data_IF_731418546491
#
_entry.id   IF_731418546491
#
_cell.length_a   1.000
_cell.length_b   1.000
_cell.length_c   1.000
_cell.angle_alpha   90.00
_cell.angle_beta   90.00
_cell.angle_gamma   90.00
#
_symmetry.space_group_name_H-M   'P 1'
#
loop_
_entity.id
_entity.type
_entity.pdbx_description
1 polymer ?
#
# COMPACT_ATOMS: atom_id res chain seq x y z
N UNK A 1 -13.07 3.21 15.11
CA UNK A 1 -12.06 2.26 13.91
C UNK A 1 -12.18 3.50 12.41
N UNK A 2 -11.37 3.72 12.21
CA UNK A 2 -10.81 4.19 10.90
C UNK A 2 -9.95 3.14 9.96
N UNK A 3 -9.87 3.47 8.42
CA UNK A 3 -8.74 2.84 7.86
C UNK A 3 -7.97 3.94 7.00
N UNK A 4 -6.58 3.93 7.07
CA UNK A 4 -6.46 4.67 6.33
C UNK A 4 -5.77 4.30 4.55
N UNK A 5 -6.56 5.26 3.96
CA UNK A 5 -6.59 5.07 2.65
C UNK A 5 -5.22 5.64 1.54
N UNK A 6 -4.32 4.89 1.03
CA UNK A 6 -3.64 5.87 0.15
C UNK A 6 -3.35 5.44 -1.38
N UNK A 7 -2.69 6.20 -2.05
CA UNK A 7 -2.74 5.90 -3.52
C UNK A 7 -1.63 4.47 -3.36
N UNK A 8 -0.38 4.95 -3.07
CA UNK A 8 1.18 4.48 -3.46
C UNK A 8 1.89 4.26 -2.07
N UNK A 9 2.10 3.44 -1.38
CA UNK A 9 3.21 2.42 -0.70
C UNK A 9 4.56 2.75 -1.15
N UNK A 10 5.37 3.55 -0.72
CA UNK A 10 6.86 3.68 -1.22
C UNK A 10 7.87 2.97 0.32
N UNK A 11 8.18 3.66 0.95
CA UNK A 11 9.05 3.65 2.10
C UNK A 11 7.94 3.70 3.04
N UNK A 12 6.43 4.14 3.01
CA UNK A 12 5.69 4.12 4.19
C UNK A 12 5.85 5.54 4.98
N UNK A 13 6.83 6.82 4.88
CA UNK A 13 6.75 7.45 5.65
C UNK A 13 5.50 8.26 5.91
N UNK A 14 4.47 8.75 4.42
CA UNK A 14 3.59 9.62 4.32
C UNK A 14 2.22 8.45 5.48
N UNK A 15 2.44 7.47 5.31
CA UNK A 15 1.20 7.06 5.71
C UNK A 15 1.36 6.83 7.43
N UNK A 16 2.98 6.40 7.58
CA UNK A 16 3.41 5.91 9.32
C UNK A 16 2.99 7.50 10.19
N UNK A 17 3.00 8.45 9.44
CA UNK A 17 2.82 10.22 9.93
C UNK A 17 1.42 10.39 10.04
N UNK A 18 0.05 9.79 8.81
CA UNK A 18 -1.01 9.70 8.97
C UNK A 18 -1.37 8.77 10.26
N UNK A 19 -1.58 7.43 10.37
CA UNK A 19 -1.71 7.14 11.33
C UNK A 19 -1.00 7.79 12.63
N UNK A 20 0.12 8.32 12.84
CA UNK A 20 0.38 8.64 14.10
C UNK A 20 -0.45 9.91 14.27
N UNK A 21 -0.81 10.63 13.47
CA UNK A 21 -1.38 11.85 13.58
C UNK A 21 -2.74 11.24 14.04
N UNK A 22 -3.49 10.72 13.32
CA UNK A 22 -4.90 9.97 13.61
C UNK A 22 -4.88 9.44 15.44
N UNK A 23 -3.85 8.64 15.56
CA UNK A 23 -3.89 8.68 16.90
C UNK A 23 -3.72 9.71 17.88
N UNK A 24 -3.01 10.57 17.24
CA UNK A 24 -3.02 12.19 18.47
C UNK A 24 -4.10 12.31 18.39
N UNK A 25 -4.67 12.20 17.59
CA UNK A 25 -6.46 13.05 17.94
C UNK A 25 -7.36 12.32 18.52
N UNK A 26 -7.36 11.20 18.93
CA UNK A 26 -7.80 9.88 19.65
C UNK A 26 -8.43 9.22 18.73
N UNK A 27 -8.43 9.07 17.23
CA UNK A 27 -8.93 8.11 16.76
C UNK A 27 -8.07 6.31 16.85
N UNK A 28 -8.79 5.48 16.14
CA UNK A 28 -8.38 4.36 16.14
C UNK A 28 -8.00 4.08 14.43
N UNK A 29 -6.70 3.19 14.77
CA UNK A 29 -6.14 3.77 13.52
C UNK A 29 -6.15 1.83 13.38
N UNK A 30 -7.24 1.19 12.60
CA UNK A 30 -6.55 -0.65 12.80
C UNK A 30 -6.11 -1.22 11.28
N UNK A 31 -5.98 -0.54 10.22
CA UNK A 31 -5.95 -1.29 8.75
C UNK A 31 -5.49 0.11 8.04
N UNK A 32 -4.48 -0.05 7.16
CA UNK A 32 -3.94 0.30 6.32
C UNK A 32 -4.45 0.21 4.66
N UNK A 33 -4.92 0.11 3.56
CA UNK A 33 -5.27 0.38 2.28
C UNK A 33 -4.49 1.13 1.58
N UNK A 34 -4.34 0.52 0.35
CA UNK A 34 -3.27 0.90 -0.62
C UNK A 34 -3.66 0.81 -1.44
N UNK A 35 -3.47 1.17 -2.66
CA UNK A 35 -3.74 0.30 -3.88
C UNK A 35 -2.45 -0.07 -4.71
N UNK A 36 -0.99 0.39 -4.61
CA UNK A 36 -0.38 -0.19 -5.12
C UNK A 36 0.91 0.01 -3.64
N UNK A 37 1.75 -1.10 -3.62
CA UNK A 37 2.75 -0.99 -2.66
C UNK A 37 4.06 -1.54 -3.37
N UNK A 38 4.58 -0.08 -3.72
CA UNK A 38 6.37 -0.32 -4.79
C UNK A 38 6.78 -1.30 -4.08
N UNK A 39 6.70 -2.07 -2.96
CA UNK A 39 7.89 -3.00 -2.73
C UNK A 39 9.28 -2.37 -1.90
N UNK A 40 9.40 -0.92 -1.22
CA UNK A 40 10.14 -0.24 -1.26
C UNK A 40 10.28 -0.50 0.38
N UNK A 41 10.16 -1.65 1.16
CA UNK A 41 9.86 -1.09 2.13
C UNK A 41 9.08 -0.54 3.08
N UNK A 42 8.27 -0.04 2.41
CA UNK A 42 7.29 0.75 3.16
C UNK A 42 5.68 -0.51 4.43
N UNK A 43 5.55 -1.69 3.51
CA UNK A 43 4.61 -2.47 4.12
C UNK A 43 5.45 -2.45 5.70
N UNK A 44 6.56 -3.11 5.50
CA UNK A 44 7.53 -3.47 6.87
C UNK A 44 7.48 -2.30 7.98
N UNK A 45 7.96 -0.91 7.66
CA UNK A 45 7.60 -0.48 8.16
C UNK A 45 6.27 -0.14 8.84
N UNK A 46 5.30 0.58 7.93
CA UNK A 46 4.26 0.79 8.38
C UNK A 46 3.83 -0.88 9.30
N UNK A 47 4.13 -2.11 9.52
CA UNK A 47 3.71 -3.18 10.17
C UNK A 47 3.56 -3.09 11.31
N UNK A 48 5.24 -1.62 11.70
CA UNK A 48 5.70 -1.86 12.95
C UNK A 48 4.52 -1.01 13.65
N UNK A 49 3.49 -0.37 12.85
CA UNK A 49 2.95 0.78 13.40
C UNK A 49 1.24 0.15 13.22
N UNK A 50 1.30 -0.85 12.76
CA UNK A 50 -0.43 -1.39 12.78
C UNK A 50 -0.52 -3.07 11.95
N UNK A 51 -1.37 -3.29 12.65
CA UNK A 51 -1.44 -4.87 12.20
C UNK A 51 -2.03 -5.59 10.60
N UNK A 52 -2.92 -4.28 10.28
CA UNK A 52 -3.19 -4.61 8.80
C UNK A 52 -3.03 -3.77 7.76
N UNK A 53 -2.25 -4.06 6.66
CA UNK A 53 -2.08 -3.44 5.72
C UNK A 53 -2.83 -4.44 4.67
N UNK A 54 -3.72 -3.99 3.15
CA UNK A 54 -4.05 -4.78 2.62
C UNK A 54 -3.29 -3.89 1.07
N UNK A 55 -3.18 -3.97 0.07
CA UNK A 55 -2.40 -3.83 -1.22
C UNK A 55 -3.17 -4.61 -2.06
N UNK A 56 -3.75 -3.76 -3.18
CA UNK A 56 -4.54 -4.24 -4.41
C UNK A 56 -3.42 -4.49 -5.35
N UNK A 57 -2.67 -3.88 -5.51
CA UNK A 57 -1.83 -4.57 -6.72
C UNK A 57 -0.23 -3.90 -5.85
N UNK A 58 0.70 -4.93 -6.01
CA UNK A 58 2.24 -5.00 -5.70
C UNK A 58 2.81 -4.23 -7.17
N UNK A 59 4.06 -3.93 -6.94
CA UNK A 59 4.98 -4.04 -7.89
C UNK A 59 5.24 -4.98 -9.14
N UNK A 60 5.49 -6.11 -8.42
CA UNK A 60 5.96 -7.31 -8.99
C UNK A 60 4.20 -7.39 -10.02
N UNK A 61 3.36 -7.52 -9.47
CA UNK A 61 1.70 -7.54 -9.89
C UNK A 61 1.71 -7.14 -10.73
N UNK A 62 2.18 -5.77 -11.06
CA UNK A 62 1.85 -4.47 -12.35
C UNK A 62 3.08 -4.77 -13.02
N UNK A 63 4.11 -5.09 -12.89
CA UNK A 63 5.45 -5.89 -14.16
C UNK A 63 4.97 -6.93 -14.58
N UNK A 64 4.28 -8.29 -13.87
CA UNK A 64 3.38 -9.07 -14.40
C UNK A 64 2.40 -9.22 -15.32
N UNK A 65 1.52 -7.81 -15.09
CA UNK A 65 0.38 -7.30 -15.77
C UNK A 65 1.20 -6.62 -17.24
N UNK A 66 1.69 -6.21 -17.58
CA UNK A 66 2.47 -5.51 -17.92
C UNK A 66 2.96 -6.73 -19.17
N UNK A 67 3.75 -7.26 -18.67
CA UNK A 67 4.41 -8.67 -19.47
C UNK A 67 3.06 -8.90 -19.78
N UNK A 68 2.36 -9.48 -19.50
CA UNK A 68 0.93 -10.29 -20.03
C UNK A 68 0.32 -9.74 -21.28
N UNK A 69 0.66 -8.41 -21.22
CA UNK A 69 -0.30 -7.24 -22.06
C UNK A 69 0.15 -6.87 -22.98
N UNK A 70 1.20 -6.70 -22.90
CA UNK A 70 2.54 -6.94 -24.00
C UNK A 70 2.23 -8.40 -25.13
N UNK A 71 2.43 -9.27 -24.41
CA UNK A 71 1.92 -10.72 -25.18
C UNK A 71 0.82 -10.96 -26.27
N UNK A 72 -0.16 -10.57 -25.42
CA UNK A 72 -1.61 -10.46 -25.71
C UNK A 72 -1.87 -9.78 -27.24
N UNK A 73 -0.63 -8.42 -27.33
CA UNK A 73 -0.76 -7.49 -27.50
C UNK A 73 -0.29 -7.84 -29.47
N UNK A 74 0.51 -8.92 -29.23
CA UNK A 74 0.96 -10.09 -30.29
C UNK A 74 -0.06 -10.92 -30.67
N UNK A 75 -0.84 -11.17 -29.91
CA UNK A 75 -2.00 -11.76 -30.54
C UNK A 75 -3.18 -10.71 -31.25
N UNK A 76 -3.53 -10.20 -31.03
CA UNK A 76 -4.26 -9.07 -31.50
C UNK A 76 -3.97 -8.20 -32.35
#
# INVERSE_FOLDING_TARGET
MIAIIDDVITTGGSTITAIEQARKEGLSVEMVITLIDREEGGRENILQHIDNIKAILTRTEIMELRAKKIKRKDVL
#
